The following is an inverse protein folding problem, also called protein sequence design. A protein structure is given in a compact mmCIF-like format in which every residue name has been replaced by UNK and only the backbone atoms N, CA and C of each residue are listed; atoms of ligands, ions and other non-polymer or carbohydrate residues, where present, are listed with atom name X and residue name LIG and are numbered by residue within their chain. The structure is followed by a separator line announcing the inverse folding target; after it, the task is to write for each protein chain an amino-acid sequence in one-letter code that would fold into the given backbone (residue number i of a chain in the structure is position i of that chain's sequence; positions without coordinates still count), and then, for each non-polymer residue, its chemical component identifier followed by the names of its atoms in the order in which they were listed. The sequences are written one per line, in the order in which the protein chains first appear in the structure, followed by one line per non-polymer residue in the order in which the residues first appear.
data_IF_886028902798
#
_entry.id   IF_886028902798
#
_cell.length_a   1.000
_cell.length_b   1.000
_cell.length_c   1.000
_cell.angle_alpha   90.00
_cell.angle_beta   90.00
_cell.angle_gamma   90.00
#
_symmetry.space_group_name_H-M   'P 1'
#
loop_
_entity.id
_entity.type
_entity.pdbx_description
1 polymer ?
#
# COMPACT_ATOMS: atom_id res chain seq x y z
N UNK A 1 -11.97 12.71 12.03
CA UNK A 1 -11.42 13.57 11.06
C UNK A 1 -12.47 14.25 10.43
N UNK A 2 -12.14 15.46 11.07
CA UNK A 2 -13.10 16.54 9.70
C UNK A 2 -13.06 16.67 8.42
N UNK A 3 -11.91 16.21 8.14
CA UNK A 3 -11.68 15.88 6.71
C UNK A 3 -12.54 14.59 6.19
N UNK A 4 -12.76 13.57 6.55
CA UNK A 4 -13.52 12.48 6.67
C UNK A 4 -14.86 12.47 6.55
N UNK A 5 -15.57 13.10 7.94
CA UNK A 5 -16.68 13.14 7.93
C UNK A 5 -17.84 13.92 6.62
N UNK A 6 -16.65 15.24 6.12
CA UNK A 6 -17.14 15.89 5.10
C UNK A 6 -17.24 15.23 4.14
N UNK A 7 -16.23 14.86 3.52
CA UNK A 7 -16.00 13.75 2.33
C UNK A 7 -17.11 12.30 2.29
N UNK A 8 -17.14 12.15 3.58
CA UNK A 8 -18.87 11.26 3.19
C UNK A 8 -19.99 12.18 2.71
N UNK A 9 -20.17 13.55 3.47
CA UNK A 9 -21.29 14.57 2.93
C UNK A 9 -21.49 14.68 1.76
N UNK A 10 -20.35 15.00 1.44
CA UNK A 10 -19.73 15.57 -0.07
C UNK A 10 -19.72 14.25 -0.90
N UNK A 11 -20.03 12.69 -0.49
CA UNK A 11 -20.16 12.34 -1.58
C UNK A 11 -19.08 11.47 -2.33
N UNK A 12 -17.62 12.02 -1.68
CA UNK A 12 -16.36 11.59 -2.78
C UNK A 12 -16.26 10.11 -2.39
N UNK A 13 -16.06 9.91 -3.77
CA UNK A 13 -15.66 8.41 -3.87
C UNK A 13 -14.33 8.11 -4.01
N UNK A 14 -13.96 7.56 -2.66
CA UNK A 14 -12.35 7.15 -2.73
C UNK A 14 -12.38 6.10 -3.41
N UNK A 15 -11.24 6.29 -4.53
CA UNK A 15 -10.70 5.39 -5.36
C UNK A 15 -8.70 5.18 -4.96
N UNK A 16 -8.30 3.61 -5.48
CA UNK A 16 -7.04 3.44 -4.90
C UNK A 16 -6.58 2.45 -6.17
N UNK A 17 -5.34 2.82 -6.85
CA UNK A 17 -4.75 1.56 -7.56
C UNK A 17 -5.03 0.31 -6.66
N UNK A 18 -4.97 -0.77 -7.58
CA UNK A 18 -5.01 -2.41 -6.94
C UNK A 18 -4.06 -2.91 -6.46
N UNK A 19 -2.93 -2.28 -5.93
CA UNK A 19 -1.42 -2.51 -5.66
C UNK A 19 -1.79 -2.13 -3.80
N UNK A 20 -3.13 -1.49 -3.51
CA UNK A 20 -3.33 -0.94 -2.15
C UNK A 20 -3.43 -3.09 -0.87
N UNK A 21 -4.04 -3.69 -2.12
CA UNK A 21 -4.79 -4.75 -1.20
C UNK A 21 -3.14 -5.46 -1.15
N UNK A 22 -2.69 -5.59 -2.22
CA UNK A 22 -0.99 -6.21 -1.75
C UNK A 22 -0.43 -5.70 -0.78
N UNK A 23 -0.28 -4.31 -0.87
CA UNK A 23 0.89 -3.54 0.50
C UNK A 23 -0.61 -3.86 1.94
N UNK A 24 -1.47 -3.28 1.59
CA UNK A 24 -2.12 -3.79 3.23
C UNK A 24 -2.08 -4.71 3.43
N UNK A 25 -1.85 -6.29 2.95
CA UNK A 25 -1.47 -7.88 3.05
C UNK A 25 -0.13 -7.44 3.45
N UNK A 26 0.38 -7.33 2.95
CA UNK A 26 2.31 -7.34 2.97
C UNK A 26 2.66 -6.22 4.30
N UNK A 27 1.82 -5.59 4.55
CA UNK A 27 2.06 -4.66 5.73
C UNK A 27 1.74 -5.74 7.02
N UNK A 28 0.63 -5.61 6.98
CA UNK A 28 0.29 -6.86 8.24
C UNK A 28 0.83 -7.87 8.47
N UNK A 29 1.26 -8.84 7.43
CA UNK A 29 2.15 -9.82 7.87
C UNK A 29 3.73 -9.23 8.65
N UNK A 30 4.26 -8.32 7.96
CA UNK A 30 5.37 -8.08 8.18
C UNK A 30 5.26 -7.41 10.17
N UNK A 31 4.13 -7.04 10.11
CA UNK A 31 4.09 -6.62 11.77
C UNK A 31 3.48 -7.69 12.69
N UNK A 32 3.16 -8.89 12.37
CA UNK A 32 2.72 -10.30 12.78
C UNK A 32 4.43 -10.70 13.25
N UNK A 33 4.62 -10.79 11.78
CA UNK A 33 6.41 -11.31 11.62
C UNK A 33 7.39 -10.99 12.85
N UNK A 34 7.73 -9.37 13.01
CA UNK A 34 7.84 -8.28 13.90
C UNK A 34 7.46 -8.69 15.73
N UNK A 35 6.43 -9.74 16.00
CA UNK A 35 5.61 -9.69 16.95
C UNK A 35 5.28 -8.22 17.38
N UNK A 36 4.97 -7.58 16.30
CA UNK A 36 4.44 -5.96 16.94
C UNK A 36 2.48 -6.32 16.44
N UNK A 37 2.24 -7.54 15.93
CA UNK A 37 0.17 -7.87 16.33
C UNK A 37 0.23 -9.43 16.33
N UNK A 38 0.14 -9.62 17.44
CA UNK A 38 -0.36 -10.71 17.70
C UNK A 38 -1.39 -11.49 16.45
N UNK A 39 -1.05 -13.15 15.93
CA UNK A 39 -1.73 -13.30 14.54
C UNK A 39 -3.62 -12.82 14.70
N UNK A 40 -4.09 -13.10 16.32
CA UNK A 40 -5.18 -12.74 16.00
C UNK A 40 -5.51 -11.43 15.79
N UNK A 41 -4.79 -10.40 16.35
CA UNK A 41 -4.94 -8.97 16.10
C UNK A 41 -5.02 -8.14 14.43
N UNK A 42 -4.00 -9.39 13.76
CA UNK A 42 -3.85 -9.52 12.62
C UNK A 42 -5.27 -9.99 11.66
N UNK A 43 -5.27 -10.72 12.14
CA UNK A 43 -6.56 -11.51 11.32
C UNK A 43 -8.00 -10.41 11.46
N UNK A 44 -8.50 -9.89 13.03
CA UNK A 44 -9.15 -8.62 12.72
C UNK A 44 -8.94 -7.43 11.90
N UNK A 45 -8.06 -7.24 11.81
CA UNK A 45 -7.28 -5.94 11.44
C UNK A 45 -7.20 -6.45 9.71
N UNK A 46 -7.48 -7.83 9.02
CA UNK A 46 -7.77 -8.08 7.64
C UNK A 46 -8.67 -7.98 7.43
N UNK A 47 -9.52 -8.36 8.18
CA UNK A 47 -11.20 -8.31 8.07
C UNK A 47 -12.17 -6.61 8.48
N UNK A 48 -11.02 -6.02 9.14
CA UNK A 48 -11.78 -4.63 8.74
C UNK A 48 -11.09 -4.12 7.65
N UNK A 49 -9.97 -3.74 6.95
CA UNK A 49 -9.26 -3.98 5.81
C UNK A 49 -10.09 -4.84 4.97
N UNK A 50 -11.26 -5.79 4.51
CA UNK A 50 -11.94 -6.24 3.54
C UNK A 50 -13.05 -5.23 3.54
N UNK A 51 -14.16 -4.85 4.92
CA UNK A 51 -14.95 -3.97 4.93
C UNK A 51 -14.81 -2.90 4.61
N UNK A 52 -13.82 -2.03 4.64
CA UNK A 52 -13.62 -1.11 4.20
C UNK A 52 -13.02 -0.87 2.27
N UNK A 53 -12.47 -1.83 1.76
CA UNK A 53 -12.28 -1.82 0.54
C UNK A 53 -13.30 -2.26 -0.55
N UNK A 54 -14.52 -2.70 0.39
CA UNK A 54 -16.01 -1.93 -0.45
C UNK A 54 -15.91 -0.83 -0.53
N UNK A 55 -16.14 0.13 0.17
CA UNK A 55 -16.29 1.96 0.44
C UNK A 55 -15.37 2.37 -0.92
N UNK A 56 -14.07 1.89 -1.48
CA UNK A 56 -12.86 1.92 -2.16
C UNK A 56 -12.89 1.48 -3.46
N UNK A 57 -13.25 2.10 -4.16
CA UNK A 57 -13.34 1.99 -6.25
C UNK A 57 -11.95 1.83 -6.30
N UNK A 58 -11.12 0.17 -6.76
CA UNK A 58 -10.21 -0.05 -7.02
C UNK A 58 -9.94 0.30 -8.83
N UNK A 59 -9.11 0.86 -9.21
CA UNK A 59 -8.89 0.85 -10.39
C UNK A 59 -7.44 0.92 -10.85
N UNK A 60 -7.31 0.09 -11.91
CA UNK A 60 -6.75 -0.44 -12.65
C UNK A 60 -6.32 -0.04 -14.45
N UNK A 61 -6.30 1.18 -14.39
CA UNK A 61 -5.67 1.37 -15.86
C UNK A 61 -5.01 0.98 -16.93
N UNK A 62 -5.15 0.32 -17.80
CA UNK A 62 -3.56 -0.10 -18.55
C UNK A 62 -2.40 0.47 -18.76
N UNK A 63 -2.59 1.64 -18.28
CA UNK A 63 -1.31 2.40 -18.39
C UNK A 63 -0.84 3.58 -17.28
N UNK A 64 -1.47 2.90 -16.12
CA UNK A 64 -0.91 3.03 -14.52
C UNK A 64 0.13 2.81 -14.45
N UNK A 65 0.24 2.30 -14.53
CA UNK A 65 1.98 1.52 -14.47
C UNK A 65 3.22 2.71 -15.04
N UNK A 66 3.14 2.58 -16.35
CA UNK A 66 3.67 4.11 -17.43
C UNK A 66 4.02 5.20 -16.58
N UNK A 67 2.46 5.66 -16.43
CA UNK A 67 2.44 7.08 -16.10
C UNK A 67 2.75 7.16 -14.64
N UNK A 68 2.81 5.90 -13.90
CA UNK A 68 3.24 6.27 -12.75
C UNK A 68 5.15 6.31 -12.46
N UNK A 69 5.74 5.47 -13.23
CA UNK A 69 6.89 5.32 -13.67
C UNK A 69 7.37 6.60 -14.30
N UNK A 70 6.75 7.62 -15.36
CA UNK A 70 6.82 8.93 -15.82
C UNK A 70 7.01 9.42 -14.78
N UNK A 71 6.12 9.98 -13.91
CA UNK A 71 5.95 10.62 -12.69
C UNK A 71 7.25 10.47 -11.80
N UNK A 72 7.52 9.29 -11.76
CA UNK A 72 8.56 8.73 -10.14
C UNK A 72 9.82 9.17 -10.76
N UNK A 73 10.17 9.09 -11.74
CA UNK A 73 11.19 10.04 -12.67
C UNK A 73 11.57 11.29 -12.79
N UNK A 74 10.29 12.04 -13.35
CA UNK A 74 10.35 13.55 -13.15
C UNK A 74 10.76 13.70 -11.69
N UNK A 75 10.21 13.20 -10.85
CA UNK A 75 10.35 14.25 -9.23
C UNK A 75 11.17 13.31 -8.23
N UNK A 76 12.35 12.61 -9.13
CA UNK A 76 13.47 11.50 -8.40
C UNK A 76 13.06 10.84 -7.26
N UNK A 77 11.61 9.95 -7.85
CA UNK A 77 10.92 9.24 -7.04
C UNK A 77 10.89 7.67 -7.69
N UNK A 78 11.17 6.62 -6.01
CA UNK A 78 10.86 5.05 -6.74
C UNK A 78 9.68 4.87 -7.42
N UNK A 79 9.26 4.10 -8.33
CA UNK A 79 8.52 3.71 -9.05
C UNK A 79 7.36 3.14 -8.62
N UNK A 80 7.81 2.46 -7.20
CA UNK A 80 7.08 1.57 -6.43
C UNK A 80 7.61 1.81 -5.03
N UNK A 81 6.73 2.57 -4.24
CA UNK A 81 7.60 2.33 -2.65
C UNK A 81 7.83 1.81 -1.94
N UNK A 82 8.74 1.04 -2.06
CA UNK A 82 9.64 -0.04 -1.47
C UNK A 82 11.01 0.44 -1.39
N UNK A 83 11.51 1.01 -0.46
CA UNK A 83 13.06 1.42 -0.21
C UNK A 83 13.16 -0.22 0.14
N UNK A 84 13.76 -1.14 -0.45
CA UNK A 84 14.70 -2.18 0.30
C UNK A 84 16.25 -1.69 0.79
N UNK A 85 16.82 -1.33 1.90
CA UNK A 85 18.00 -0.98 1.58
C UNK A 85 18.99 -1.63 0.75
N UNK A 86 19.77 -0.78 0.28
CA UNK A 86 20.49 -1.06 -0.56
C UNK A 86 21.31 -2.83 -0.39
N UNK A 87 21.40 -3.89 -1.05
CA UNK A 87 21.69 -4.69 -1.35
C UNK A 87 23.19 -4.34 -0.63
N UNK A 88 23.58 -5.06 0.38
CA UNK A 88 24.86 -4.72 0.25
C UNK A 88 25.97 -6.21 -0.52
N UNK A 89 26.61 -5.64 -1.29
CA UNK A 89 27.22 -6.17 -2.43
C UNK A 89 28.29 -7.55 -1.58
N UNK A 90 27.94 -9.03 -2.07
CA UNK A 90 28.53 -10.44 -1.38
C UNK A 90 30.17 -9.10 -1.72
N UNK A 91 30.73 -9.27 -0.73
CA UNK A 91 32.15 -8.93 -0.92
C UNK A 91 32.74 -10.32 -1.42
N UNK A 92 33.29 -10.44 -2.73
CA UNK A 92 33.76 -11.80 -3.34
C UNK A 92 35.25 -11.25 -3.23
N UNK A 93 35.88 -11.80 -1.94
CA UNK A 93 36.84 -12.08 -1.76
C UNK A 93 36.95 -13.37 -0.65
N UNK A 94 36.88 -14.46 -1.55
CA UNK A 94 37.31 -15.64 -0.56
C UNK A 94 37.49 -16.70 -1.86
#
# INVERSE_FOLDING_TARGET
DVVWERWKEDGVKVVSPGLLLFELTSVLRKKVHRGLLSPEEAERAFDLVHRLLVLVLVLTPPDLHRRACELAARFNRPCRGFRYPPRETPDEST
#
